data_IF_367303017630
#
_entry.id   IF_367303017630
#
_cell.length_a   1.000
_cell.length_b   1.000
_cell.length_c   1.000
_cell.angle_alpha   90.00
_cell.angle_beta   90.00
_cell.angle_gamma   90.00
#
_symmetry.space_group_name_H-M   'P 1'
#
loop_
_entity.id
_entity.type
_entity.pdbx_description
1 polymer ?
#
# COMPACT_ATOMS: atom_id res chain seq x y z
N UNK A 1 10.86 -12.09 -16.63
CA UNK A 1 11.01 -12.23 -15.11
C UNK A 1 10.01 -11.26 -14.05
N UNK A 2 9.14 -11.86 -13.82
CA UNK A 2 7.82 -11.30 -13.23
C UNK A 2 7.38 -12.17 -11.96
N UNK A 3 7.92 -13.17 -11.72
CA UNK A 3 7.22 -14.02 -10.94
C UNK A 3 7.38 -14.27 -9.65
N UNK A 4 8.40 -13.57 -8.95
CA UNK A 4 9.21 -13.05 -7.77
C UNK A 4 8.50 -11.84 -6.73
N UNK A 5 7.54 -11.11 -7.45
CA UNK A 5 6.98 -10.16 -6.98
C UNK A 5 5.63 -10.01 -6.18
N UNK A 6 4.79 -11.00 -6.80
CA UNK A 6 3.44 -11.32 -6.47
C UNK A 6 3.31 -12.51 -5.59
N UNK A 7 4.63 -13.31 -5.82
CA UNK A 7 4.94 -14.55 -4.87
C UNK A 7 4.71 -13.80 -3.29
N UNK A 8 5.99 -13.15 -3.56
CA UNK A 8 6.33 -12.03 -1.65
C UNK A 8 5.61 -11.59 -0.95
N UNK A 9 4.31 -11.25 -1.94
CA UNK A 9 3.20 -10.11 -1.08
C UNK A 9 2.29 -11.29 -1.13
N UNK A 10 2.20 -11.97 -1.89
CA UNK A 10 1.19 -13.70 -1.29
C UNK A 10 1.35 -13.71 -0.27
N UNK A 11 2.61 -14.54 -0.17
CA UNK A 11 3.30 -14.95 1.17
C UNK A 11 3.09 -14.63 2.45
N UNK A 12 3.85 -13.00 2.37
CA UNK A 12 3.64 -12.39 3.36
C UNK A 12 2.19 -12.10 3.98
N UNK A 13 1.20 -11.68 3.02
CA UNK A 13 -0.45 -11.94 3.36
C UNK A 13 -0.81 -13.00 3.91
N UNK A 14 -0.32 -14.24 3.30
CA UNK A 14 -0.71 -15.64 3.88
C UNK A 14 -0.66 -15.75 5.27
N UNK A 15 0.90 -15.30 5.86
CA UNK A 15 1.59 -15.59 7.06
C UNK A 15 0.59 -14.33 7.74
N UNK A 16 0.25 -13.26 7.43
CA UNK A 16 -0.82 -12.13 8.15
C UNK A 16 -1.77 -12.66 8.61
N UNK A 17 -2.51 -13.71 7.72
CA UNK A 17 -4.24 -13.56 8.21
C UNK A 17 -4.13 -14.98 9.13
N UNK A 18 -2.89 -16.02 8.84
CA UNK A 18 -2.61 -16.96 9.62
C UNK A 18 -2.50 -17.11 11.22
N UNK A 19 -1.76 -15.44 11.15
CA UNK A 19 -1.74 -14.87 12.76
C UNK A 19 -2.85 -14.39 12.99
N UNK A 20 -3.21 -13.43 12.58
CA UNK A 20 -4.69 -12.65 12.72
C UNK A 20 -5.69 -13.95 13.15
N UNK A 21 -5.86 -14.89 12.57
CA UNK A 21 -6.80 -16.54 13.24
C UNK A 21 -6.55 -16.72 13.94
N UNK A 22 -4.96 -16.89 14.41
CA UNK A 22 -4.43 -17.60 15.87
C UNK A 22 -4.56 -16.32 16.98
N UNK A 23 -4.85 -15.45 16.55
CA UNK A 23 -4.58 -14.00 17.57
C UNK A 23 -6.38 -14.21 17.68
N UNK A 24 -7.04 -14.69 16.59
CA UNK A 24 -8.65 -14.50 17.09
C UNK A 24 -9.20 -15.49 17.69
N UNK A 25 -8.76 -16.75 17.78
CA UNK A 25 -8.95 -17.92 18.18
C UNK A 25 -8.68 -17.99 20.21
N UNK A 26 -8.03 -16.82 20.50
CA UNK A 26 -8.32 -16.64 22.13
C UNK A 26 -7.31 -17.28 22.82
N UNK A 27 -6.32 -18.47 22.13
CA UNK A 27 -6.12 -19.51 22.68
C UNK A 27 -4.50 -19.19 22.82
N UNK A 28 -4.28 -18.19 22.27
CA UNK A 28 -2.93 -16.84 22.55
C UNK A 28 -2.50 -16.89 23.90
N UNK A 29 -1.51 -17.19 24.87
CA UNK A 29 -0.96 -16.99 26.11
C UNK A 29 -0.40 -15.67 25.63
N UNK A 30 -0.62 -14.54 26.59
CA UNK A 30 -0.26 -13.77 26.43
C UNK A 30 1.51 -13.12 26.15
N UNK A 31 2.50 -14.37 26.55
CA UNK A 31 3.50 -14.46 26.21
C UNK A 31 3.99 -14.70 24.72
N UNK A 32 3.16 -15.39 24.48
CA UNK A 32 3.12 -15.97 22.91
C UNK A 32 2.12 -14.84 21.76
N UNK A 33 1.49 -14.19 22.69
CA UNK A 33 0.97 -12.92 21.51
C UNK A 33 2.13 -11.78 20.96
N UNK A 34 2.93 -11.49 21.91
CA UNK A 34 3.80 -10.69 21.70
C UNK A 34 4.88 -10.86 20.62
N UNK A 35 5.54 -12.29 20.57
CA UNK A 35 5.96 -12.62 19.20
C UNK A 35 5.17 -12.55 18.33
N UNK A 36 4.20 -13.20 18.10
CA UNK A 36 3.20 -13.11 16.97
C UNK A 36 3.02 -11.95 16.24
N UNK A 37 2.62 -10.36 17.06
CA UNK A 37 2.75 -9.35 16.82
C UNK A 37 3.61 -8.72 16.25
N UNK A 38 4.83 -9.04 16.93
CA UNK A 38 6.23 -9.13 15.59
C UNK A 38 6.05 -9.38 14.48
N UNK A 39 5.80 -10.64 14.47
CA UNK A 39 5.84 -11.50 13.57
C UNK A 39 4.83 -10.74 12.06
N UNK A 40 3.60 -10.75 12.63
CA UNK A 40 2.69 -9.66 11.91
C UNK A 40 2.88 -8.57 11.32
N UNK A 41 3.78 -7.72 12.59
CA UNK A 41 4.52 -6.16 11.66
C UNK A 41 5.46 -6.21 10.51
N UNK A 42 6.40 -7.35 10.84
CA UNK A 42 7.23 -7.74 9.89
C UNK A 42 6.49 -7.94 8.58
N UNK A 43 5.80 -8.81 8.51
CA UNK A 43 5.26 -8.66 7.41
C UNK A 43 4.22 -7.85 6.76
N UNK A 44 3.46 -7.67 7.68
CA UNK A 44 2.66 -6.12 7.59
C UNK A 44 4.05 -4.92 6.83
N UNK A 45 4.81 -4.80 7.41
CA UNK A 45 6.06 -3.55 6.57
C UNK A 45 6.53 -4.60 5.19
N UNK A 46 6.64 -5.86 4.64
CA UNK A 46 6.61 -6.07 3.46
C UNK A 46 5.64 -5.80 2.53
N UNK A 47 4.42 -6.19 3.15
CA UNK A 47 3.11 -6.32 2.02
C UNK A 47 2.78 -4.76 1.57
N UNK A 48 3.21 -3.96 2.75
CA UNK A 48 2.87 -2.21 2.54
C UNK A 48 4.28 -1.69 1.66
N UNK A 49 4.86 -1.95 1.63
CA UNK A 49 6.64 -1.95 0.96
C UNK A 49 5.99 -2.20 -0.87
N UNK A 50 5.43 -3.32 -0.82
CA UNK A 50 4.60 -3.35 -2.05
C UNK A 50 3.77 -2.84 -2.69
N UNK A 51 2.62 -2.50 -1.77
CA UNK A 51 1.27 -1.31 -1.99
C UNK A 51 2.19 0.00 -2.61
N UNK A 52 3.05 0.67 -1.56
CA UNK A 52 3.73 1.67 -2.03
C UNK A 52 4.70 1.72 -3.27
N UNK A 53 4.95 0.54 -3.57
CA UNK A 53 5.92 0.45 -4.87
C UNK A 53 5.04 0.23 -5.90
N UNK A 54 3.77 -0.31 -5.81
CA UNK A 54 2.44 0.03 -6.93
C UNK A 54 2.03 1.43 -6.82
N UNK A 55 1.87 2.20 -5.42
CA UNK A 55 1.71 3.46 -5.74
C UNK A 55 2.21 4.47 -6.32
N UNK A 56 3.73 4.38 -6.31
CA UNK A 56 4.64 4.93 -6.75
C UNK A 56 5.14 4.84 -8.65
N UNK A 57 4.37 3.74 -8.82
CA UNK A 57 4.17 3.46 -10.48
C UNK A 57 2.81 3.50 -11.19
N UNK A 58 1.87 4.21 -10.19
CA UNK A 58 0.37 4.88 -10.38
C UNK A 58 1.01 6.19 -10.98
N UNK A 59 1.19 6.28 -9.81
CA UNK A 59 1.34 7.82 -9.46
C UNK A 59 2.22 8.63 -10.50
N UNK A 60 3.43 7.71 -11.32
CA UNK A 60 4.21 8.53 -11.84
C UNK A 60 4.18 8.09 -13.27
N UNK A 61 3.60 7.07 -13.55
CA UNK A 61 3.67 6.26 -15.20
C UNK A 61 2.07 6.79 -15.48
N UNK A 62 1.17 7.04 -14.61
CA UNK A 62 -0.45 7.60 -15.06
C UNK A 62 -0.40 8.77 -14.32
N UNK A 63 0.05 9.24 -13.26
CA UNK A 63 -0.71 10.58 -12.45
C UNK A 63 0.20 12.08 -12.95
N UNK A 64 1.20 11.93 -14.63
CA UNK A 64 1.13 13.03 -14.71
C UNK A 64 0.37 13.64 -16.25
N UNK A 65 -0.81 13.08 -16.23
CA UNK A 65 -1.98 13.38 -16.85
C UNK A 65 -2.63 14.68 -15.82
N UNK A 66 -2.88 16.00 -16.38
CA UNK A 66 -3.41 16.98 -15.56
C UNK A 66 -3.00 17.62 -14.14
N UNK A 67 -1.61 18.58 -14.24
CA UNK A 67 -1.66 19.62 -13.58
C UNK A 67 -1.45 20.89 -14.71
N UNK A 68 -1.92 20.74 -15.89
CA UNK A 68 -2.12 22.21 -16.51
C UNK A 68 -2.52 23.47 -15.18
N UNK A 69 -1.95 24.36 -14.92
CA UNK A 69 -2.38 25.54 -14.25
C UNK A 69 -3.34 26.17 -15.46
N UNK A 70 -4.83 26.01 -14.89
CA UNK A 70 -5.55 26.98 -15.94
C UNK A 70 -4.72 28.38 -15.60
N UNK A 71 -4.56 28.95 -16.76
CA UNK A 71 -4.21 30.58 -17.10
C UNK A 71 -5.52 31.11 -16.78
N UNK A 72 -6.03 31.55 -15.73
CA UNK A 72 -7.55 32.84 -15.80
C UNK A 72 -6.38 34.13 -15.98
N UNK A 73 -6.77 33.75 -17.73
CA UNK A 73 -7.03 35.50 -18.35
C UNK A 73 -7.99 36.01 -18.16
N UNK A 74 -8.01 36.79 -17.33
CA UNK A 74 -9.04 37.88 -17.08
C UNK A 74 -8.36 39.14 -18.24
N UNK A 75 -9.41 38.46 -19.34
CA UNK A 75 -9.38 39.67 -20.96
C UNK A 75 -10.44 40.22 -20.31
N UNK A 76 -10.31 41.66 -19.22
CA UNK A 76 -11.26 42.75 -20.04
C UNK A 76 -11.04 43.67 -20.67
N UNK A 77 -11.89 43.81 -22.34
CA UNK A 77 -11.66 44.44 -23.40
C UNK A 77 -12.30 44.44 -24.42
N UNK A 78 -13.59 45.47 -24.21
CA UNK A 78 -13.52 46.33 -25.29
C UNK A 78 -14.18 45.83 -26.77
N UNK A 79 -15.78 46.21 -26.98
CA UNK A 79 -16.22 46.80 -28.25
C UNK A 79 -15.86 46.87 -29.60
N UNK A 80 -16.71 46.68 -30.62
CA UNK A 80 -17.44 47.29 -32.01
C UNK A 80 -18.51 46.82 -32.04
#
# INVERSE_FOLDING_TARGET
>A
MGVSASASYRDAYARLSRIAAELESGEADLDRVLPLLEEARAAYAECRSRIEAVRAVLSGEWGQGEEEEVEDTEDEGAAF
#
